data_IF_409831963067
#
_entry.id   IF_409831963067
#
_cell.length_a   1.000
_cell.length_b   1.000
_cell.length_c   1.000
_cell.angle_alpha   90.00
_cell.angle_beta   90.00
_cell.angle_gamma   90.00
#
_symmetry.space_group_name_H-M   'P 1'
#
loop_
_entity.id
_entity.type
_entity.pdbx_description
1 polymer ?
#
# COMPACT_ATOMS: atom_id res chain seq x y z
N UNK A 1 13.75 32.82 -14.53
CA UNK A 1 12.21 33.05 -15.02
C UNK A 1 11.35 32.91 -13.93
N UNK A 2 11.02 33.90 -13.93
CA UNK A 2 9.81 34.98 -12.44
C UNK A 2 8.80 33.64 -12.31
N UNK A 3 9.07 32.89 -10.98
CA UNK A 3 7.14 32.78 -10.48
C UNK A 3 6.79 34.60 -9.74
N UNK A 4 6.21 34.71 -10.06
CA UNK A 4 5.79 36.26 -9.66
C UNK A 4 4.41 35.44 -8.39
N UNK A 5 4.99 36.39 -6.83
CA UNK A 5 4.76 36.34 -5.78
C UNK A 5 3.52 36.97 -5.74
N UNK A 6 2.20 36.17 -5.16
CA UNK A 6 1.18 36.04 -5.04
C UNK A 6 1.28 35.84 -3.48
N UNK A 7 1.26 36.99 -2.50
CA UNK A 7 1.29 37.08 -1.29
C UNK A 7 0.55 36.16 -0.34
N UNK A 8 0.82 34.76 -0.55
CA UNK A 8 0.72 33.85 0.66
C UNK A 8 1.86 33.24 0.89
N UNK A 9 2.96 33.80 0.81
CA UNK A 9 4.41 33.09 1.26
C UNK A 9 4.26 33.45 3.15
N UNK A 10 4.60 33.15 3.85
CA UNK A 10 5.15 33.47 5.23
C UNK A 10 5.97 33.70 5.46
N UNK A 11 7.28 32.29 5.25
CA UNK A 11 8.44 32.24 5.57
C UNK A 11 9.21 31.20 4.31
N UNK A 12 10.84 31.48 4.01
CA UNK A 12 11.72 31.12 3.08
C UNK A 12 12.69 30.93 3.66
N UNK A 13 12.78 29.43 3.96
CA UNK A 13 14.41 29.09 4.62
C UNK A 13 14.44 27.43 4.33
N UNK A 14 15.69 27.09 4.07
CA UNK A 14 16.28 25.83 4.58
C UNK A 14 16.15 24.56 5.67
N UNK A 15 15.64 23.60 5.68
CA UNK A 15 15.55 22.80 6.56
C UNK A 15 16.49 21.10 6.56
N UNK A 16 17.05 21.27 7.47
CA UNK A 16 17.91 19.77 6.91
C UNK A 16 16.86 18.80 7.74
N UNK A 17 16.42 17.68 7.37
CA UNK A 17 15.46 16.40 7.37
C UNK A 17 15.90 15.21 7.18
N UNK A 18 15.57 14.03 7.22
CA UNK A 18 15.70 12.88 6.68
C UNK A 18 15.21 12.90 5.47
N UNK A 19 15.05 12.76 4.35
CA UNK A 19 14.29 12.39 3.18
C UNK A 19 14.68 10.70 2.98
N UNK A 20 13.82 10.05 2.12
CA UNK A 20 13.85 8.37 2.09
C UNK A 20 14.92 8.42 0.18
N UNK A 21 15.71 7.90 -0.05
CA UNK A 21 16.25 7.46 -0.91
C UNK A 21 16.26 5.92 -1.32
N UNK A 22 16.47 5.94 -2.56
CA UNK A 22 16.58 4.94 -3.32
C UNK A 22 17.84 3.91 -2.91
N UNK A 23 17.63 2.87 -2.26
CA UNK A 23 18.87 1.79 -1.36
C UNK A 23 19.97 1.70 -3.38
N UNK A 24 19.90 1.26 -4.19
CA UNK A 24 20.22 1.16 -5.34
C UNK A 24 21.18 2.18 -6.15
N UNK A 25 19.99 3.24 -6.37
CA UNK A 25 20.46 4.73 -7.51
C UNK A 25 21.25 5.81 -6.17
N UNK A 26 20.72 5.72 -4.92
CA UNK A 26 20.54 6.75 -4.32
C UNK A 26 20.51 8.31 -4.52
N UNK A 27 19.03 7.53 -5.44
CA UNK A 27 18.46 9.00 -5.66
C UNK A 27 17.32 9.26 -4.66
N UNK A 28 16.93 10.79 -4.89
CA UNK A 28 15.22 11.04 -3.67
C UNK A 28 14.17 10.42 -4.25
N UNK A 29 13.79 9.85 -3.57
CA UNK A 29 11.93 8.76 -4.17
C UNK A 29 10.95 10.35 -3.51
N UNK A 30 9.92 10.10 -4.31
CA UNK A 30 8.22 10.55 -4.44
C UNK A 30 7.18 9.41 -4.34
N UNK A 31 6.63 9.86 -2.89
CA UNK A 31 5.18 8.82 -3.07
C UNK A 31 4.55 9.53 -4.50
N UNK A 32 3.70 8.33 -4.81
CA UNK A 32 2.84 8.81 -5.90
C UNK A 32 1.60 7.44 -5.81
N UNK A 33 0.15 8.45 -6.29
CA UNK A 33 -0.51 7.21 -6.48
C UNK A 33 -0.69 6.51 -7.55
N UNK A 34 -1.24 5.51 -7.63
CA UNK A 34 -1.15 4.74 -8.64
C UNK A 34 -2.07 3.63 -8.44
N UNK A 35 -2.80 3.02 -9.45
CA UNK A 35 -4.56 2.23 -10.13
C UNK A 35 -3.44 1.00 -9.27
N UNK A 36 -3.93 -0.06 -8.84
CA UNK A 36 -3.43 -0.98 -8.19
C UNK A 36 -4.76 -2.19 -8.02
N UNK A 37 -4.75 -3.57 -7.72
CA UNK A 37 -5.49 -4.25 -7.06
C UNK A 37 -5.44 -4.52 -6.02
N UNK A 38 -6.59 -4.44 -5.20
CA UNK A 38 -6.57 -4.79 -3.78
C UNK A 38 -7.78 -5.87 -3.63
N UNK A 39 -7.69 -6.70 -2.74
CA UNK A 39 -8.62 -7.29 -1.86
C UNK A 39 -8.95 -6.79 -0.52
N UNK A 40 -10.15 -7.00 -0.46
CA UNK A 40 -10.78 -6.30 0.87
C UNK A 40 -10.66 -7.42 2.27
N UNK A 41 -9.94 -7.21 2.72
CA UNK A 41 -9.44 -8.95 4.02
C UNK A 41 -10.54 -8.12 5.40
N UNK A 42 -11.39 -6.48 5.66
CA UNK A 42 -12.35 -6.48 6.28
C UNK A 42 -13.20 -8.26 6.51
N UNK A 43 -13.67 -8.11 5.42
CA UNK A 43 -14.74 -9.26 5.49
C UNK A 43 -14.41 -11.12 6.17
N UNK A 44 -12.94 -11.13 6.11
CA UNK A 44 -12.26 -11.85 6.67
C UNK A 44 -11.76 -11.80 8.15
N UNK A 45 -11.66 -10.47 8.49
CA UNK A 45 -11.01 -10.55 10.25
C UNK A 45 -11.78 -11.56 11.03
N UNK A 46 -12.82 -11.75 11.07
CA UNK A 46 -13.67 -12.36 12.15
C UNK A 46 -13.23 -13.87 12.08
N UNK A 47 -13.40 -14.43 10.72
CA UNK A 47 -13.01 -15.71 11.15
C UNK A 47 -11.20 -15.81 10.80
N UNK A 48 -10.35 -14.93 10.30
CA UNK A 48 -9.20 -15.19 10.52
C UNK A 48 -8.31 -15.14 12.30
N UNK A 49 -9.31 -13.99 13.10
CA UNK A 49 -9.13 -14.27 13.84
C UNK A 49 -9.58 -15.42 15.10
N UNK A 50 -10.86 -16.02 14.67
CA UNK A 50 -11.36 -17.36 15.33
C UNK A 50 -10.04 -18.45 14.91
N UNK A 51 -9.74 -18.94 13.61
CA UNK A 51 -8.58 -19.36 13.52
C UNK A 51 -7.83 -19.13 14.36
N UNK A 52 -7.10 -17.63 14.77
CA UNK A 52 -5.67 -17.63 14.96
C UNK A 52 -5.82 -18.07 16.64
N UNK A 53 -7.00 -17.84 17.09
CA UNK A 53 -7.37 -18.70 18.95
C UNK A 53 -7.26 -20.09 18.93
N UNK A 54 -7.39 -20.86 17.58
CA UNK A 54 -7.53 -22.41 17.18
C UNK A 54 -6.31 -22.74 17.52
N UNK A 55 -4.83 -22.20 17.10
CA UNK A 55 -3.63 -22.23 16.22
C UNK A 55 -2.67 -21.80 17.96
N UNK A 56 -2.03 -23.09 18.29
CA UNK A 56 -0.80 -23.31 19.36
C UNK A 56 0.39 -22.16 18.45
N UNK A 57 0.48 -20.41 19.40
CA UNK A 57 1.62 -20.05 18.92
C UNK A 57 2.84 -19.87 20.12
N UNK A 58 4.01 -20.45 19.85
CA UNK A 58 4.92 -20.22 20.83
C UNK A 58 6.68 -19.22 19.82
N UNK A 59 6.80 -18.39 21.05
CA UNK A 59 5.97 -18.08 22.31
C UNK A 59 4.51 -17.04 22.67
N UNK A 60 3.70 -17.87 23.45
CA UNK A 60 2.66 -17.23 23.36
C UNK A 60 2.19 -15.28 23.19
N UNK A 61 3.30 -14.69 23.80
CA UNK A 61 3.20 -13.31 23.83
C UNK A 61 2.81 -12.64 22.46
N UNK A 62 3.29 -13.69 21.26
CA UNK A 62 3.35 -12.82 19.97
C UNK A 62 1.94 -12.90 19.28
N UNK A 63 1.26 -13.79 19.70
CA UNK A 63 -0.16 -14.22 19.67
C UNK A 63 -0.90 -12.70 19.31
N UNK A 64 -0.94 -11.48 20.71
CA UNK A 64 -1.26 -10.37 20.39
C UNK A 64 -0.54 -9.25 19.26
N UNK A 65 0.12 -9.57 18.99
CA UNK A 65 0.90 -8.97 17.98
C UNK A 65 0.30 -9.44 16.80
N UNK A 66 -0.18 -10.57 16.56
CA UNK A 66 -0.98 -11.30 14.79
C UNK A 66 -2.12 -10.70 15.46
N UNK A 67 -3.01 -10.08 16.76
CA UNK A 67 -4.13 -10.09 16.72
C UNK A 67 -4.25 -8.55 16.03
N UNK A 68 -3.32 -7.54 16.81
CA UNK A 68 -2.92 -5.89 16.33
C UNK A 68 -2.87 -5.63 15.06
N UNK A 69 -2.12 -6.48 14.26
CA UNK A 69 -1.87 -6.46 12.89
C UNK A 69 -3.33 -6.85 11.91
N UNK A 70 -4.31 -7.76 12.34
CA UNK A 70 -5.12 -8.48 11.63
C UNK A 70 -6.36 -7.56 11.86
N UNK A 71 -6.40 -6.69 13.38
CA UNK A 71 -7.26 -5.47 12.94
C UNK A 71 -7.19 -4.51 12.42
N UNK A 72 -5.57 -4.26 11.84
CA UNK A 72 -5.35 -2.56 11.22
C UNK A 72 -5.16 -2.59 9.74
N UNK A 73 -5.39 -3.54 9.45
CA UNK A 73 -5.22 -3.59 7.83
C UNK A 73 -6.12 -4.34 7.27
N UNK A 74 -7.60 -3.21 6.30
CA UNK A 74 -8.81 -3.46 5.68
C UNK A 74 -8.30 -3.98 4.05
N UNK A 75 -7.14 -3.69 3.71
CA UNK A 75 -6.84 -3.89 2.62
C UNK A 75 -5.56 -4.45 2.18
N UNK A 76 -5.67 -5.55 1.30
CA UNK A 76 -4.46 -6.05 0.66
C UNK A 76 -3.96 -5.74 -0.70
N UNK A 77 -2.84 -5.20 -0.83
CA UNK A 77 -2.55 -4.82 -2.32
C UNK A 77 -2.09 -5.81 -3.19
N UNK A 78 -2.44 -6.63 -3.82
CA UNK A 78 -2.34 -7.75 -4.86
C UNK A 78 -1.26 -7.60 -6.09
N UNK A 79 -1.81 -6.59 -6.50
CA UNK A 79 -0.94 -6.25 -7.89
C UNK A 79 0.05 -6.08 -7.38
N UNK A 80 1.33 -6.46 -8.41
CA UNK A 80 2.67 -5.98 -8.02
C UNK A 80 3.53 -5.85 -9.97
N UNK A 81 3.81 -4.39 -9.96
CA UNK A 81 4.96 -3.86 -11.57
C UNK A 81 5.87 -4.84 -11.36
N UNK A 82 5.89 -6.09 -11.52
CA UNK A 82 7.32 -6.94 -11.92
C UNK A 82 6.89 -7.67 -12.62
N UNK A 83 7.94 -8.45 -13.83
CA UNK A 83 7.60 -9.27 -14.88
C UNK A 83 7.78 -11.04 -14.05
N UNK A 84 8.30 -10.94 -12.90
CA UNK A 84 8.38 -12.38 -12.56
C UNK A 84 7.50 -12.77 -11.51
N UNK A 85 6.15 -13.62 -11.64
CA UNK A 85 5.42 -13.84 -11.26
C UNK A 85 3.80 -14.48 -11.56
N UNK A 86 2.49 -14.72 -10.97
CA UNK A 86 1.41 -15.06 -11.69
C UNK A 86 1.56 -13.66 -12.00
N UNK A 87 0.68 -13.57 -13.31
CA UNK A 87 0.14 -12.40 -14.12
C UNK A 87 -1.69 -12.77 -13.24
N UNK A 88 -1.96 -11.45 -13.37
CA UNK A 88 -4.32 -11.23 -12.71
C UNK A 88 -4.33 -11.45 -13.85
N UNK A 89 -5.51 -12.48 -13.73
CA UNK A 89 -6.11 -12.90 -15.08
C UNK A 89 -7.50 -11.83 -15.11
N UNK A 90 -6.56 -10.19 -15.56
CA UNK A 90 -7.89 -9.59 -15.56
C UNK A 90 -7.62 -9.09 -17.78
N UNK A 91 -8.73 -8.69 -17.75
CA UNK A 91 -9.03 -8.28 -19.52
C UNK A 91 -8.99 -6.93 -19.59
N UNK A 92 -8.79 -5.83 -20.07
CA UNK A 92 -9.30 -4.20 -20.29
C UNK A 92 -9.66 -4.42 -21.64
N UNK A 93 -10.92 -3.23 -21.38
CA UNK A 93 -11.27 -2.64 -22.31
C UNK A 93 -10.16 -1.68 -22.99
N UNK A 94 -9.53 -1.94 -24.63
CA UNK A 94 -9.06 -0.80 -25.07
C UNK A 94 -9.76 0.50 -25.28
N UNK A 95 -10.71 0.77 -25.65
CA UNK A 95 -11.07 2.30 -25.17
C UNK A 95 -11.50 2.96 -24.18
N UNK A 96 -11.88 2.08 -22.96
CA UNK A 96 -12.24 2.89 -21.45
C UNK A 96 -10.84 2.67 -20.92
N UNK A 97 -10.42 1.64 -20.83
CA UNK A 97 -9.09 1.06 -20.25
C UNK A 97 -10.20 0.78 -18.52
N UNK A 98 -11.20 -0.02 -18.72
CA UNK A 98 -11.84 -0.33 -17.31
C UNK A 98 -11.63 -2.11 -17.39
N UNK A 99 -11.12 -2.16 -16.38
CA UNK A 99 -11.33 -3.97 -16.42
C UNK A 99 -12.87 -4.78 -16.57
N UNK A 100 -12.65 -5.89 -17.27
CA UNK A 100 -14.03 -6.09 -17.79
C UNK A 100 -14.28 -7.62 -16.49
N UNK A 101 -15.09 -7.30 -16.48
CA UNK A 101 -15.92 -8.02 -15.15
C UNK A 101 -17.17 -8.86 -15.50
N UNK A 102 -16.87 -9.91 -14.72
CA UNK A 102 -18.61 -10.71 -14.87
C UNK A 102 -19.16 -10.45 -13.41
N UNK A 103 -20.50 -9.95 -14.39
CA UNK A 103 -21.95 -10.16 -13.06
C UNK A 103 -22.33 -10.85 -11.76
#
# INVERSE_FOLDING_TARGET
>A
ESRNTTSVVLGVGTLIHSYPYDWRTKKPVIIRASKQWFINTDKLKDKALTALHEVSILPKNIQTGMVSQLERRPYWCISRQRSWGVPIPVFYDPETGNPIMNK
#
